data_IF_736965819604
#
_entry.id   IF_736965819604
#
_cell.length_a   1.000
_cell.length_b   1.000
_cell.length_c   1.000
_cell.angle_alpha   90.00
_cell.angle_beta   90.00
_cell.angle_gamma   90.00
#
_symmetry.space_group_name_H-M   'P 1'
#
loop_
_entity.id
_entity.type
_entity.pdbx_description
1 polymer ?
#
# COMPACT_ATOMS: atom_id res chain seq x y z
N UNK A 1 82.20 -86.33 -28.03
CA UNK A 1 82.47 -85.53 -27.16
C UNK A 1 81.51 -85.05 -26.62
N UNK A 2 81.05 -85.37 -25.15
CA UNK A 2 79.47 -84.79 -24.56
C UNK A 2 81.07 -83.50 -23.30
N UNK A 3 79.75 -82.45 -23.48
CA UNK A 3 80.80 -81.62 -22.24
C UNK A 3 79.43 -81.02 -21.57
N UNK A 4 78.98 -81.19 -20.37
CA UNK A 4 78.02 -80.96 -19.46
C UNK A 4 78.27 -79.49 -18.82
N UNK A 5 77.50 -78.58 -18.70
CA UNK A 5 77.41 -77.43 -18.09
C UNK A 5 76.76 -77.51 -16.96
N UNK A 6 77.07 -77.06 -15.68
CA UNK A 6 77.06 -76.87 -14.03
C UNK A 6 75.29 -76.48 -13.87
N UNK A 7 74.95 -76.87 -12.78
CA UNK A 7 73.57 -76.33 -12.26
C UNK A 7 73.51 -74.67 -11.70
N UNK A 8 72.61 -73.36 -12.09
CA UNK A 8 72.93 -72.02 -11.83
C UNK A 8 72.06 -71.93 -10.91
N UNK A 9 72.62 -71.60 -9.73
CA UNK A 9 72.34 -71.52 -8.45
C UNK A 9 71.11 -70.53 -8.43
N UNK A 10 69.80 -71.25 -8.22
CA UNK A 10 68.41 -70.17 -8.57
C UNK A 10 68.20 -68.98 -6.93
N UNK A 11 68.50 -69.66 -6.33
CA UNK A 11 68.47 -69.06 -4.89
C UNK A 11 69.16 -67.66 -5.16
N UNK A 12 70.54 -67.48 -5.51
CA UNK A 12 70.99 -66.16 -5.87
C UNK A 12 70.73 -65.51 -6.63
N UNK A 13 69.99 -65.62 -7.94
CA UNK A 13 69.41 -64.91 -9.12
C UNK A 13 68.09 -64.26 -7.78
N UNK A 14 67.33 -65.10 -7.32
CA UNK A 14 65.96 -64.39 -6.60
C UNK A 14 66.84 -63.47 -5.70
N UNK A 15 67.76 -63.85 -4.78
CA UNK A 15 68.37 -62.48 -4.46
C UNK A 15 69.11 -61.37 -4.66
N UNK A 16 69.94 -61.68 -5.87
CA UNK A 16 70.28 -60.49 -6.55
C UNK A 16 68.65 -59.57 -7.21
N UNK A 17 67.73 -60.57 -7.65
CA UNK A 17 66.34 -59.62 -7.87
C UNK A 17 66.00 -58.98 -7.02
N UNK A 18 65.77 -59.12 -5.51
CA UNK A 18 65.26 -58.55 -4.34
C UNK A 18 66.12 -57.59 -4.09
N UNK A 19 67.45 -57.44 -4.47
CA UNK A 19 68.16 -56.92 -4.03
C UNK A 19 67.84 -55.52 -4.69
N UNK A 20 67.92 -55.72 -6.43
CA UNK A 20 67.37 -54.61 -7.07
C UNK A 20 66.63 -54.11 -6.97
N UNK A 21 64.99 -54.87 -6.67
CA UNK A 21 64.04 -54.32 -6.49
C UNK A 21 63.88 -52.98 -5.46
N UNK A 22 64.92 -53.80 -4.18
CA UNK A 22 64.69 -52.77 -3.08
C UNK A 22 65.61 -51.86 -3.40
N UNK A 23 66.50 -51.49 -4.36
CA UNK A 23 67.37 -50.29 -4.78
C UNK A 23 66.54 -49.40 -5.32
N UNK A 24 65.45 -49.94 -6.32
CA UNK A 24 64.64 -49.50 -7.49
C UNK A 24 63.58 -48.49 -6.42
N UNK A 25 62.74 -49.17 -4.84
CA UNK A 25 62.37 -48.58 -4.23
C UNK A 25 62.54 -47.08 -3.54
N UNK A 26 63.85 -48.04 -2.97
CA UNK A 26 64.47 -46.49 -2.11
C UNK A 26 65.11 -45.18 -2.88
N UNK A 27 65.83 -46.04 -4.24
CA UNK A 27 66.28 -44.55 -5.62
C UNK A 27 64.07 -43.80 -5.38
N UNK A 28 63.41 -45.10 -5.89
CA UNK A 28 62.38 -44.24 -6.09
C UNK A 28 61.40 -43.11 -4.59
N UNK A 29 61.55 -43.48 -3.23
CA UNK A 29 61.46 -42.62 -2.39
C UNK A 29 62.19 -41.95 -2.24
N UNK A 30 63.82 -41.71 -2.63
CA UNK A 30 64.59 -40.95 -2.38
C UNK A 30 64.24 -39.76 -3.43
N UNK A 31 63.74 -40.41 -4.88
CA UNK A 31 63.63 -39.17 -5.80
C UNK A 31 62.52 -38.50 -5.31
N UNK A 32 60.77 -39.48 -4.83
CA UNK A 32 60.25 -38.68 -4.47
C UNK A 32 59.62 -37.73 -3.33
N UNK A 33 60.66 -38.04 -2.38
CA UNK A 33 61.22 -37.42 -1.24
C UNK A 33 62.03 -36.09 -1.81
N UNK A 34 63.36 -36.28 -2.39
CA UNK A 34 63.51 -35.12 -3.42
C UNK A 34 62.72 -34.26 -3.94
N UNK A 35 61.65 -35.07 -4.83
CA UNK A 35 60.70 -34.14 -5.21
C UNK A 35 59.94 -33.03 -4.79
N UNK A 36 59.44 -33.96 -3.74
CA UNK A 36 58.61 -33.26 -2.57
C UNK A 36 59.16 -32.02 -2.02
N UNK A 37 60.34 -31.99 -1.69
CA UNK A 37 61.38 -30.99 -1.01
C UNK A 37 61.92 -29.84 -1.68
N UNK A 38 61.31 -29.93 -3.43
CA UNK A 38 61.83 -28.97 -4.33
C UNK A 38 60.39 -28.58 -4.95
N UNK A 39 59.27 -28.88 -4.54
CA UNK A 39 58.51 -28.70 -5.19
C UNK A 39 57.86 -27.30 -4.58
N UNK A 40 57.65 -26.40 -5.74
CA UNK A 40 57.16 -25.21 -5.82
C UNK A 40 55.50 -24.75 -6.02
N UNK A 41 54.70 -24.44 -5.85
CA UNK A 41 53.26 -24.50 -5.87
C UNK A 41 53.28 -23.33 -7.00
N UNK A 42 52.27 -23.50 -7.63
CA UNK A 42 51.57 -22.54 -8.59
C UNK A 42 50.56 -22.00 -7.67
N UNK A 43 50.28 -20.50 -7.59
CA UNK A 43 49.01 -19.90 -7.26
C UNK A 43 48.88 -18.56 -8.49
N UNK A 44 46.97 -18.78 -8.28
CA UNK A 44 46.70 -17.50 -9.20
C UNK A 44 46.74 -16.05 -8.12
N UNK A 45 46.91 -15.12 -9.16
CA UNK A 45 46.62 -13.42 -8.48
C UNK A 45 46.30 -12.80 -8.80
N UNK A 46 46.02 -11.62 -8.11
CA UNK A 46 45.09 -10.65 -8.99
C UNK A 46 46.02 -8.99 -8.30
N UNK A 47 45.68 -8.34 -8.87
CA UNK A 47 46.35 -6.90 -8.66
C UNK A 47 45.96 -5.44 -7.98
N UNK A 48 46.02 -5.22 -6.86
CA UNK A 48 45.26 -4.87 -6.18
C UNK A 48 45.37 -3.29 -7.11
N UNK A 49 44.05 -2.36 -6.98
CA UNK A 49 43.78 -1.59 -7.82
C UNK A 49 42.65 -0.65 -7.76
N UNK A 50 42.75 0.64 -8.08
CA UNK A 50 41.47 1.79 -8.23
C UNK A 50 40.25 0.55 -8.71
N UNK A 51 39.03 0.76 -8.30
CA UNK A 51 37.69 0.37 -9.20
C UNK A 51 36.39 0.40 -8.11
N UNK A 52 35.37 0.68 -9.20
CA UNK A 52 33.87 1.27 -8.37
C UNK A 52 33.20 -0.13 -7.76
N UNK A 53 33.02 0.12 -6.34
CA UNK A 53 32.12 -0.90 -5.83
C UNK A 53 30.87 -0.67 -5.49
N UNK A 54 30.02 -1.21 -5.94
CA UNK A 54 28.97 -1.07 -5.86
C UNK A 54 28.00 -2.80 -4.95
N UNK A 55 27.45 -2.04 -4.09
CA UNK A 55 26.57 -3.68 -2.89
C UNK A 55 25.11 -3.60 -3.46
N UNK A 56 24.39 -4.29 -3.65
CA UNK A 56 23.03 -4.35 -3.79
C UNK A 56 22.40 -5.58 -2.80
N UNK A 57 20.90 -5.36 -2.65
CA UNK A 57 19.98 -5.97 -2.23
C UNK A 57 19.30 -6.20 -3.03
N UNK A 58 19.40 -7.83 -3.65
CA UNK A 58 18.21 -8.59 -4.15
C UNK A 58 17.19 -8.90 -3.46
N UNK A 59 16.05 -8.96 -3.96
CA UNK A 59 15.03 -9.12 -3.52
C UNK A 59 13.41 -9.15 -4.82
N UNK A 60 12.13 -9.63 -4.17
CA UNK A 60 11.30 -9.56 -5.54
C UNK A 60 10.32 -8.33 -4.51
N UNK A 61 9.95 -8.27 -5.89
CA UNK A 61 8.54 -7.15 -5.50
C UNK A 61 7.76 -7.34 -6.54
N UNK A 62 6.66 -6.95 -6.24
CA UNK A 62 4.94 -6.76 -6.81
C UNK A 62 4.38 -5.69 -7.40
N UNK A 63 4.18 -5.58 -9.29
CA UNK A 63 4.04 -4.15 -9.43
C UNK A 63 2.39 -4.22 -8.78
N UNK A 64 2.11 -3.08 -8.63
CA UNK A 64 1.27 -2.09 -8.18
C UNK A 64 0.84 -0.78 -8.89
N UNK A 65 -0.84 -0.62 -9.37
CA UNK A 65 -1.25 0.51 -9.21
C UNK A 65 -1.01 1.47 -8.42
N UNK A 66 -1.27 2.44 -8.63
CA UNK A 66 -1.46 3.62 -7.64
C UNK A 66 -2.35 3.95 -7.42
N UNK A 67 -3.20 4.29 -8.40
CA UNK A 67 -4.91 4.31 -8.20
C UNK A 67 -5.66 2.89 -9.28
N UNK A 68 -6.69 2.97 -8.30
CA UNK A 68 -7.91 1.80 -8.45
C UNK A 68 -8.81 2.33 -8.28
N UNK A 69 -10.29 2.13 -9.42
CA UNK A 69 -11.41 2.45 -9.44
C UNK A 69 -12.28 1.03 -9.18
N UNK A 70 -12.93 1.05 -8.39
CA UNK A 70 -13.93 -0.18 -8.58
C UNK A 70 -15.72 0.22 -8.95
N UNK A 71 -15.93 0.02 -10.16
CA UNK A 71 -17.28 0.47 -10.78
C UNK A 71 -18.27 -0.04 -9.97
N UNK A 72 -19.72 0.08 -9.49
CA UNK A 72 -20.73 -0.74 -9.09
C UNK A 72 -21.45 -0.23 -10.23
N UNK A 73 -22.64 -1.83 -10.70
CA UNK A 73 -23.49 -1.55 -11.47
C UNK A 73 -24.78 -0.56 -10.53
N UNK A 74 -25.67 0.14 -11.60
CA UNK A 74 -27.12 0.10 -10.92
C UNK A 74 -28.11 -1.31 -10.28
N UNK A 75 -28.81 -1.03 -9.07
CA UNK A 75 -29.08 -2.37 -8.71
C UNK A 75 -29.84 -2.76 -9.39
N UNK A 76 -30.06 -3.79 -9.57
CA UNK A 76 -31.70 -5.18 -9.99
C UNK A 76 -31.67 -3.89 -12.00
N UNK A 77 -30.29 -3.96 -12.17
CA UNK A 77 -30.39 -3.70 -13.78
C UNK A 77 -29.91 -4.57 -14.35
N UNK A 78 -30.45 -5.24 -16.00
CA UNK A 78 -29.63 -5.52 -16.59
C UNK A 78 -29.06 -4.76 -17.96
N UNK A 79 -27.81 -5.78 -17.54
CA UNK A 79 -26.99 -5.36 -18.65
C UNK A 79 -27.24 -5.30 -19.78
N UNK A 80 -26.90 -4.88 -20.50
CA UNK A 80 -27.36 -4.09 -22.16
C UNK A 80 -26.32 -4.66 -23.27
N UNK A 81 -24.96 -3.76 -22.58
CA UNK A 81 -24.15 -4.28 -23.52
C UNK A 81 -22.82 -4.15 -22.35
N UNK A 82 -21.75 -5.22 -22.21
CA UNK A 82 -20.38 -5.06 -22.13
C UNK A 82 -19.29 -4.95 -23.02
N UNK A 83 -18.69 -3.76 -23.28
CA UNK A 83 -18.17 -3.26 -24.40
C UNK A 83 -16.59 -3.59 -24.18
N UNK A 84 -16.02 -4.32 -23.02
CA UNK A 84 -14.48 -4.84 -22.75
C UNK A 84 -15.10 -5.90 -21.90
N UNK A 85 -13.75 -6.44 -21.62
CA UNK A 85 -13.67 -7.58 -20.51
C UNK A 85 -12.16 -7.40 -19.87
N UNK A 86 -12.12 -7.99 -18.53
CA UNK A 86 -11.10 -8.21 -18.03
C UNK A 86 -9.71 -8.22 -19.04
N UNK A 87 -8.61 -7.55 -18.47
CA UNK A 87 -7.35 -7.63 -19.41
C UNK A 87 -7.25 -6.45 -20.93
N UNK A 88 -9.08 -6.12 -21.28
CA UNK A 88 -9.06 -4.55 -21.91
C UNK A 88 -8.19 -3.46 -21.33
N UNK A 89 -7.54 -2.83 -22.53
CA UNK A 89 -7.59 -1.36 -21.79
C UNK A 89 -8.58 -0.44 -22.29
N UNK A 90 -8.55 0.31 -21.27
CA UNK A 90 -9.87 1.62 -21.73
C UNK A 90 -9.05 2.94 -21.35
N UNK A 91 -9.51 4.14 -22.24
CA UNK A 91 -9.69 5.47 -22.43
C UNK A 91 -10.35 6.31 -21.54
N UNK A 92 -10.23 6.84 -20.62
CA UNK A 92 -11.07 8.29 -19.92
C UNK A 92 -12.36 7.91 -21.19
N UNK A 93 -13.37 8.16 -20.66
CA UNK A 93 -14.48 8.27 -21.28
C UNK A 93 -15.25 7.11 -22.32
N UNK A 94 -14.90 6.41 -22.19
CA UNK A 94 -14.92 4.66 -22.61
C UNK A 94 -16.18 4.23 -21.81
N UNK A 95 -16.97 3.98 -22.54
CA UNK A 95 -18.78 3.26 -22.55
C UNK A 95 -18.08 1.67 -21.94
N UNK A 96 -17.50 1.90 -20.79
CA UNK A 96 -17.73 0.17 -20.41
C UNK A 96 -18.60 -0.87 -20.58
N UNK A 97 -20.25 -0.23 -20.13
CA UNK A 97 -21.24 -1.49 -19.57
C UNK A 97 -22.39 -0.12 -19.83
N UNK A 98 -23.58 -0.78 -20.56
CA UNK A 98 -24.70 -0.04 -20.42
C UNK A 98 -25.21 -1.00 -19.81
N UNK A 99 -27.02 0.02 -19.23
CA UNK A 99 -28.03 -0.83 -18.29
C UNK A 99 -29.16 -0.50 -18.83
N UNK A 100 -30.10 -1.47 -18.74
CA UNK A 100 -31.41 -1.22 -19.05
C UNK A 100 -31.94 -0.63 -18.00
N UNK A 101 -32.03 0.84 -18.20
CA UNK A 101 -32.91 1.17 -16.81
C UNK A 101 -34.22 1.04 -16.45
N UNK A 102 -35.13 0.46 -17.58
CA UNK A 102 -36.82 0.85 -17.80
C UNK A 102 -36.93 0.44 -15.96
N UNK A 103 -37.07 -0.46 -15.27
CA UNK A 103 -37.36 -0.79 -14.08
C UNK A 103 -36.64 0.55 -12.74
N UNK A 104 -35.94 0.62 -13.08
CA UNK A 104 -34.82 1.68 -11.93
C UNK A 104 -35.49 3.47 -12.58
N UNK A 105 -35.95 3.64 -13.60
CA UNK A 105 -36.97 4.60 -14.14
C UNK A 105 -38.32 4.41 -14.03
N UNK A 106 -39.16 3.48 -13.34
CA UNK A 106 -40.18 3.26 -13.04
C UNK A 106 -39.96 3.56 -11.43
N UNK A 107 -38.70 3.44 -10.80
CA UNK A 107 -38.67 3.15 -9.32
C UNK A 107 -38.41 4.38 -8.61
N UNK A 108 -37.45 5.57 -9.41
CA UNK A 108 -37.33 7.12 -9.84
C UNK A 108 -38.50 7.53 -9.69
N UNK A 109 -39.75 7.33 -10.45
CA UNK A 109 -41.06 8.00 -10.59
C UNK A 109 -41.84 7.67 -9.50
N UNK A 110 -41.41 6.27 -8.83
CA UNK A 110 -42.10 6.16 -7.57
C UNK A 110 -41.61 6.64 -6.49
N UNK A 111 -40.46 6.96 -6.27
CA UNK A 111 -39.85 7.24 -5.01
C UNK A 111 -40.12 9.22 -5.80
N UNK A 112 -40.10 9.80 -6.84
CA UNK A 112 -40.80 11.19 -6.97
C UNK A 112 -42.32 11.30 -6.60
N UNK A 113 -43.31 10.39 -6.78
CA UNK A 113 -44.37 10.19 -5.75
C UNK A 113 -44.68 10.17 -4.57
N UNK A 114 -43.74 9.56 -4.06
CA UNK A 114 -43.82 9.39 -2.63
C UNK A 114 -42.91 10.37 -2.12
N UNK A 115 -41.91 11.30 -2.58
CA UNK A 115 -41.79 12.49 -2.22
C UNK A 115 -43.00 13.55 -1.93
N UNK A 116 -43.19 13.86 -3.30
CA UNK A 116 -44.68 14.54 -3.59
C UNK A 116 -45.89 14.51 -2.45
N UNK A 117 -46.04 13.14 -2.01
CA UNK A 117 -47.11 13.07 -1.41
C UNK A 117 -46.77 13.46 0.12
N UNK A 118 -45.63 13.17 0.44
CA UNK A 118 -44.91 13.79 1.59
C UNK A 118 -44.51 14.90 2.30
N UNK A 119 -44.95 15.75 0.88
CA UNK A 119 -44.81 17.47 0.66
C UNK A 119 -45.61 17.75 1.10
N UNK A 120 -46.55 16.87 0.14
CA UNK A 120 -48.08 17.64 0.73
C UNK A 120 -48.35 17.32 2.00
N UNK A 121 -48.49 15.92 2.57
CA UNK A 121 -48.66 16.20 3.81
C UNK A 121 -47.99 16.85 5.20
N UNK A 122 -46.63 16.94 4.50
CA UNK A 122 -45.89 18.55 5.43
C UNK A 122 -46.73 19.57 5.61
N UNK A 123 -47.42 19.93 4.26
CA UNK A 123 -47.43 21.40 3.52
C UNK A 123 -49.14 21.57 4.71
N UNK A 124 -49.69 20.59 4.50
CA UNK A 124 -51.05 20.20 5.20
C UNK A 124 -50.98 20.47 6.84
N UNK A 125 -50.13 19.12 7.51
CA UNK A 125 -49.65 19.49 8.78
C UNK A 125 -49.04 21.13 9.27
N UNK A 126 -48.15 21.56 8.38
CA UNK A 126 -47.89 23.06 8.46
C UNK A 126 -49.00 23.91 9.09
N UNK A 127 -49.98 23.61 7.65
CA UNK A 127 -51.41 25.05 8.06
C UNK A 127 -52.14 24.78 8.96
N UNK A 128 -52.03 23.62 9.54
CA UNK A 128 -53.10 23.05 10.48
C UNK A 128 -52.11 23.62 11.94
N UNK A 129 -50.64 23.15 11.71
CA UNK A 129 -50.35 23.93 12.98
C UNK A 129 -50.39 25.56 12.86
N UNK A 130 -50.09 26.14 12.40
CA UNK A 130 -49.99 27.19 11.76
C UNK A 130 -51.56 28.00 12.17
N UNK A 131 -52.71 27.33 11.51
CA UNK A 131 -54.27 27.49 12.15
C UNK A 131 -54.23 27.17 14.05
N UNK A 132 -53.78 26.57 14.52
CA UNK A 132 -54.11 26.19 15.89
C UNK A 132 -53.07 27.23 16.46
N UNK A 133 -51.80 28.10 16.24
CA UNK A 133 -50.83 28.63 16.56
C UNK A 133 -51.68 29.86 16.91
N UNK A 134 -52.46 29.92 15.50
CA UNK A 134 -52.66 31.66 15.48
C UNK A 134 -54.35 31.40 16.24
N UNK A 135 -54.94 30.19 16.31
CA UNK A 135 -56.84 30.29 16.97
C UNK A 135 -56.96 31.34 18.07
N UNK A 136 -56.16 31.43 18.59
CA UNK A 136 -56.29 32.65 19.74
C UNK A 136 -56.10 33.61 19.61
N UNK A 137 -55.89 34.40 18.38
CA UNK A 137 -55.26 35.39 18.23
C UNK A 137 -56.79 36.75 18.10
N UNK A 138 -57.80 36.17 17.62
CA UNK A 138 -58.92 37.14 17.51
C UNK A 138 -59.48 37.03 18.91
N UNK A 139 -59.51 36.47 19.86
CA UNK A 139 -59.75 35.90 21.42
C UNK A 139 -59.08 36.71 22.12
N UNK A 140 -57.72 37.10 22.27
CA UNK A 140 -56.58 37.84 22.80
C UNK A 140 -57.54 39.33 22.36
N UNK A 141 -57.39 39.95 21.49
CA UNK A 141 -57.63 40.87 20.56
C UNK A 141 -59.47 41.45 22.23
N UNK A 142 -60.06 40.68 21.77
CA UNK A 142 -61.66 40.34 22.25
C UNK A 142 -61.46 40.36 24.12
N UNK A 143 -60.62 39.91 24.56
CA UNK A 143 -60.25 39.24 25.54
C UNK A 143 -59.60 40.82 26.10
N UNK A 144 -58.75 41.31 25.63
CA UNK A 144 -58.20 43.13 25.68
C UNK A 144 -58.89 44.11 25.79
N UNK A 145 -60.33 43.74 24.93
CA UNK A 145 -61.28 45.01 24.99
C UNK A 145 -62.41 44.88 26.03
N UNK A 146 -62.50 43.82 26.33
CA UNK A 146 -63.00 43.34 27.90
C UNK A 146 -62.33 43.85 29.39
N UNK A 147 -61.17 44.00 29.25
CA UNK A 147 -60.14 44.14 30.46
C UNK A 147 -60.58 45.54 30.59
N UNK A 148 -60.38 46.31 29.31
CA UNK A 148 -60.30 47.82 29.42
C UNK A 148 -61.92 48.14 29.82
N UNK A 149 -63.20 47.09 29.30
CA UNK A 149 -64.57 47.59 29.74
C UNK A 149 -64.83 47.63 31.53
N UNK A 150 -64.14 46.42 31.78
CA UNK A 150 -63.92 45.88 33.01
C UNK A 150 -62.91 47.10 34.06
N UNK A 151 -62.08 47.90 33.60
CA UNK A 151 -61.70 48.41 34.24
C UNK A 151 -62.42 50.05 34.34
N UNK A 152 -62.82 50.29 33.18
CA UNK A 152 -63.65 51.26 32.82
C UNK A 152 -64.83 51.17 33.80
N UNK A 153 -65.21 50.36 34.07
CA UNK A 153 -66.89 49.89 34.57
C UNK A 153 -66.52 50.05 36.38
N UNK A 154 -65.13 49.52 36.57
CA UNK A 154 -64.35 49.57 38.18
C UNK A 154 -64.43 51.23 38.95
N UNK A 155 -63.61 51.88 37.86
CA UNK A 155 -63.17 53.68 38.01
C UNK A 155 -64.80 53.92 38.30
N UNK A 156 -65.51 53.71 37.36
CA UNK A 156 -67.13 54.38 37.80
C UNK A 156 -67.36 54.04 38.84
N UNK A 157 -67.74 52.53 39.24
CA UNK A 157 -68.16 52.04 40.39
C UNK A 157 -67.42 52.71 41.71
N UNK A 158 -65.79 52.88 41.82
CA UNK A 158 -65.15 53.47 42.81
C UNK A 158 -65.75 54.99 42.96
N UNK A 159 -65.66 55.91 42.23
CA UNK A 159 -66.59 57.09 41.92
C UNK A 159 -67.93 56.89 42.76
N UNK A 160 -68.45 56.54 42.40
CA UNK A 160 -69.92 56.33 42.78
C UNK A 160 -70.09 55.97 44.11
N UNK A 161 -69.17 55.12 44.61
CA UNK A 161 -68.68 54.98 46.19
C UNK A 161 -68.21 56.18 47.30
N UNK A 162 -67.55 56.82 46.61
CA UNK A 162 -66.59 57.62 46.80
C UNK A 162 -67.65 58.66 47.00
N UNK A 163 -68.41 59.45 46.65
CA UNK A 163 -69.44 60.23 46.28
C UNK A 163 -70.80 60.25 47.12
N UNK A 164 -71.10 58.97 46.82
CA UNK A 164 -72.77 58.92 47.51
C UNK A 164 -72.40 57.68 49.29
N UNK A 165 -71.24 57.19 48.90
CA UNK A 165 -70.83 56.17 50.30
C UNK A 165 -70.72 54.56 50.19
N UNK A 166 -70.15 53.84 50.57
CA UNK A 166 -70.17 52.41 49.83
C UNK A 166 -70.93 51.38 51.11
N UNK A 167 -71.71 50.77 49.97
CA UNK A 167 -72.65 50.91 48.74
C UNK A 167 -73.64 51.75 49.31
N UNK A 168 -74.28 52.67 48.52
CA UNK A 168 -75.47 53.10 48.51
C UNK A 168 -76.35 51.81 48.84
N UNK A 169 -77.67 52.21 49.78
CA UNK A 169 -79.20 51.06 49.51
C UNK A 169 -79.70 51.41 48.92
N UNK A 170 -80.91 50.66 48.66
CA UNK A 170 -82.05 50.78 47.51
C UNK A 170 -82.80 52.02 47.77
N UNK A 171 -82.74 52.98 47.13
CA UNK A 171 -83.80 54.28 47.33
C UNK A 171 -82.68 55.61 47.52
N UNK A 172 -81.36 55.22 47.49
CA UNK A 172 -80.43 56.30 47.92
C UNK A 172 -80.05 56.57 46.40
N UNK A 173 -79.82 58.09 46.07
CA UNK A 173 -78.97 58.97 44.98
C UNK A 173 -78.07 57.91 44.79
N UNK A 174 -77.37 57.38 43.44
CA UNK A 174 -76.63 56.62 42.66
C UNK A 174 -76.83 55.26 43.18
N UNK A 175 -77.85 54.74 43.83
CA UNK A 175 -77.95 53.19 43.85
C UNK A 175 -78.38 52.89 42.42
N UNK A 176 -78.87 53.44 41.76
CA UNK A 176 -79.41 52.92 40.27
C UNK A 176 -78.40 52.35 39.64
N UNK A 177 -77.71 54.19 39.20
CA UNK A 177 -76.07 54.10 38.91
C UNK A 177 -74.92 53.03 38.77
N UNK A 178 -75.32 52.43 40.32
CA UNK A 178 -73.77 51.86 40.65
C UNK A 178 -74.54 49.99 40.67
N UNK A 179 -75.37 49.59 40.46
CA UNK A 179 -76.35 48.81 40.49
C UNK A 179 -76.19 47.94 39.03
N UNK A 180 -76.01 49.21 37.71
CA UNK A 180 -76.19 49.37 36.49
C UNK A 180 -75.06 48.91 36.14
N UNK A 181 -73.46 49.31 36.89
CA UNK A 181 -72.34 49.46 36.51
C UNK A 181 -71.66 48.17 36.86
N UNK A 182 -72.43 47.75 38.26
CA UNK A 182 -72.07 46.32 38.94
C UNK A 182 -73.12 45.02 37.64
N UNK A 183 -73.49 45.22 37.43
CA UNK A 183 -74.37 44.29 36.31
C UNK A 183 -73.40 44.37 35.14
N UNK A 184 -73.19 45.29 34.95
CA UNK A 184 -72.03 45.55 33.22
C UNK A 184 -70.46 44.73 33.33
N UNK A 185 -70.04 45.18 35.01
CA UNK A 185 -68.72 44.07 35.21
C UNK A 185 -69.06 43.26 35.47
N UNK A 186 -70.34 42.79 36.19
CA UNK A 186 -70.44 41.33 36.23
C UNK A 186 -70.22 40.18 34.69
N UNK A 187 -70.81 41.36 33.76
CA UNK A 187 -71.12 40.69 32.55
C UNK A 187 -70.07 40.02 31.76
N UNK A 188 -69.27 41.37 31.38
CA UNK A 188 -67.94 41.17 30.94
C UNK A 188 -66.88 40.47 31.50
N UNK A 189 -66.77 40.59 32.78
CA UNK A 189 -66.26 39.50 33.81
C UNK A 189 -66.69 37.88 33.09
N UNK A 190 -68.03 37.45 33.01
CA UNK A 190 -68.37 36.73 33.08
C UNK A 190 -68.11 35.93 31.57
N UNK A 191 -68.18 37.08 30.42
CA UNK A 191 -67.75 36.84 28.98
C UNK A 191 -66.09 36.94 28.97
N UNK A 192 -65.40 37.54 29.87
CA UNK A 192 -64.26 37.32 29.30
C UNK A 192 -63.82 35.65 30.36
N UNK A 193 -64.17 35.41 31.28
CA UNK A 193 -63.85 34.46 31.64
C UNK A 193 -63.82 32.63 31.24
N UNK A 194 -65.20 33.07 30.31
CA UNK A 194 -65.65 32.14 28.85
C UNK A 194 -64.59 32.27 27.75
N UNK A 195 -63.87 33.55 27.46
CA UNK A 195 -62.93 33.24 26.16
C UNK A 195 -61.58 33.10 26.75
N UNK A 196 -61.29 32.71 28.61
CA UNK A 196 -60.56 32.46 29.15
C UNK A 196 -60.16 30.94 29.31
N UNK A 197 -61.51 30.45 28.92
CA UNK A 197 -61.66 28.90 29.10
C UNK A 197 -61.71 27.89 28.33
N UNK A 198 -61.69 28.65 26.74
CA UNK A 198 -61.56 28.35 25.63
C UNK A 198 -61.12 28.63 24.75
N UNK A 199 -59.46 29.12 25.84
CA UNK A 199 -57.99 28.89 24.56
C UNK A 199 -57.45 27.79 24.71
N UNK A 200 -56.61 27.56 23.70
CA UNK A 200 -56.06 26.91 22.80
C UNK A 200 -55.08 26.07 23.89
N UNK A 201 -55.07 24.95 24.07
CA UNK A 201 -53.98 24.19 25.22
C UNK A 201 -52.57 24.36 24.71
N UNK A 202 -51.79 24.51 25.27
CA UNK A 202 -50.01 24.21 24.83
C UNK A 202 -50.02 22.79 24.72
N UNK A 203 -50.95 21.80 24.99
CA UNK A 203 -50.99 20.51 24.61
C UNK A 203 -50.95 20.54 23.06
N UNK A 204 -52.17 20.98 22.68
CA UNK A 204 -52.30 21.01 20.88
C UNK A 204 -51.74 21.63 20.22
N UNK A 205 -51.26 22.59 20.81
CA UNK A 205 -49.96 23.56 19.96
C UNK A 205 -48.66 22.48 19.61
N UNK A 206 -48.33 21.80 21.14
CA UNK A 206 -47.57 20.58 20.61
C UNK A 206 -47.96 19.22 20.17
N UNK A 207 -48.99 18.98 20.22
CA UNK A 207 -49.30 17.97 19.35
C UNK A 207 -49.20 18.30 17.55
N UNK A 208 -49.63 19.38 17.54
CA UNK A 208 -49.37 19.90 16.06
C UNK A 208 -48.29 19.84 15.45
N UNK A 209 -47.43 20.37 16.40
CA UNK A 209 -46.00 20.74 16.04
C UNK A 209 -45.32 19.68 15.87
N UNK A 210 -45.36 18.47 16.97
CA UNK A 210 -45.09 17.28 16.42
C UNK A 210 -45.22 16.04 14.82
N UNK A 211 -46.56 16.61 14.89
CA UNK A 211 -47.20 15.83 13.64
C UNK A 211 -46.49 16.47 12.60
N UNK A 212 -46.35 17.85 12.43
CA UNK A 212 -45.55 18.59 10.92
C UNK A 212 -43.79 18.28 11.39
N UNK A 213 -43.36 18.00 12.75
CA UNK A 213 -42.12 17.62 12.05
C UNK A 213 -41.70 16.03 11.88
N UNK A 214 -43.00 15.36 12.31
CA UNK A 214 -42.75 13.55 11.53
C UNK A 214 -43.34 13.91 10.09
N UNK A 215 -43.97 14.95 9.42
CA UNK A 215 -44.33 14.88 8.26
C UNK A 215 -43.27 15.42 7.36
N UNK A 216 -42.44 16.59 8.00
CA UNK A 216 -41.11 17.24 7.68
C UNK A 216 -40.00 15.85 7.53
N UNK A 217 -40.20 14.82 8.67
CA UNK A 217 -38.62 13.84 8.56
C UNK A 217 -39.36 12.90 7.41
N UNK A 218 -40.53 12.49 7.35
CA UNK A 218 -41.04 12.07 6.44
C UNK A 218 -41.11 12.50 4.88
N UNK A 219 -40.46 13.66 5.09
CA UNK A 219 -40.08 14.74 3.62
C UNK A 219 -38.75 14.32 3.17
N UNK A 220 -37.87 14.69 4.47
CA UNK A 220 -36.29 14.84 4.59
C UNK A 220 -35.89 13.05 4.07
N UNK A 221 -36.75 12.22 4.76
CA UNK A 221 -36.47 10.38 4.13
C UNK A 221 -36.97 10.56 3.00
N UNK A 222 -37.53 11.26 1.78
CA UNK A 222 -37.77 10.47 0.71
C UNK A 222 -37.05 11.24 -0.23
N UNK A 223 -36.91 12.28 0.23
CA UNK A 223 -35.83 13.48 -0.71
C UNK A 223 -34.65 12.32 -0.71
N UNK A 224 -33.87 11.90 0.44
CA UNK A 224 -33.00 11.17 0.39
C UNK A 224 -33.00 9.91 -0.61
N UNK A 225 -34.13 8.73 -0.53
CA UNK A 225 -34.22 8.16 -0.89
C UNK A 225 -34.61 8.51 -2.71
N UNK A 226 -35.29 9.41 -3.13
CA UNK A 226 -34.87 9.78 -4.15
C UNK A 226 -33.92 10.10 -4.63
N UNK A 227 -32.68 10.81 -4.38
CA UNK A 227 -31.60 11.64 -4.62
C UNK A 227 -30.61 10.17 -5.16
N UNK A 228 -30.93 9.31 -3.91
CA UNK A 228 -30.24 7.94 -3.97
C UNK A 228 -30.58 7.26 -5.39
N UNK A 229 -31.77 7.36 -5.66
CA UNK A 229 -32.50 6.37 -7.38
C UNK A 229 -31.83 7.73 -8.16
N UNK A 230 -31.93 8.76 -8.16
CA UNK A 230 -31.80 9.39 -9.23
C UNK A 230 -30.30 9.56 -9.63
N UNK A 231 -29.45 9.13 -8.57
CA UNK A 231 -27.56 9.47 -9.10
C UNK A 231 -27.95 7.70 -9.52
N UNK A 232 -28.23 6.64 -9.28
CA UNK A 232 -28.22 5.36 -10.45
C UNK A 232 -28.95 5.36 -11.79
N UNK A 233 -29.99 6.50 -11.78
CA UNK A 233 -29.85 7.01 -13.32
C UNK A 233 -29.17 7.84 -13.65
N UNK A 234 -28.48 8.62 -12.84
CA UNK A 234 -27.55 9.48 -14.00
C UNK A 234 -26.86 8.49 -14.65
N UNK A 235 -26.22 7.47 -13.72
CA UNK A 235 -24.76 7.02 -14.00
C UNK A 235 -25.66 5.66 -15.49
N UNK A 236 -25.91 6.58 -16.53
CA UNK A 236 -26.81 5.61 -17.25
C UNK A 236 -25.79 4.48 -18.44
N UNK A 237 -24.64 4.34 -17.80
CA UNK A 237 -23.91 2.99 -17.75
C UNK A 237 -22.77 3.42 -16.62
N UNK A 238 -21.33 2.54 -17.01
CA UNK A 238 -19.61 2.57 -16.26
C UNK A 238 -19.31 3.23 -17.43
N UNK A 239 -18.51 4.37 -17.18
CA UNK A 239 -18.08 4.99 -17.85
C UNK A 239 -16.68 4.97 -17.10
N UNK A 240 -15.18 4.90 -17.83
CA UNK A 240 -13.94 4.67 -17.42
C UNK A 240 -13.91 6.54 -17.07
N UNK A 241 -13.21 6.80 -15.76
CA UNK A 241 -13.19 8.17 -15.51
C UNK A 241 -11.14 8.46 -15.86
N UNK A 242 -10.61 7.64 -16.15
CA UNK A 242 -9.38 7.59 -16.64
C UNK A 242 -8.54 6.29 -17.23
N UNK A 243 -7.43 6.86 -17.85
CA UNK A 243 -7.27 5.57 -18.45
C UNK A 243 -6.52 4.67 -17.80
N UNK A 244 -7.07 3.17 -18.09
CA UNK A 244 -6.42 2.18 -17.32
C UNK A 244 -6.60 0.72 -17.78
N UNK A 245 -6.45 -0.07 -17.20
CA UNK A 245 -6.60 -1.93 -17.43
C UNK A 245 -7.83 -2.05 -16.69
N UNK A 246 -8.84 -2.92 -17.31
CA UNK A 246 -9.55 -3.67 -16.54
C UNK A 246 -9.51 -4.80 -15.81
N UNK A 247 -8.76 -4.97 -14.23
CA UNK A 247 -8.67 -6.07 -13.92
C UNK A 247 -9.06 -7.36 -13.41
N UNK A 248 -10.44 -6.47 -13.15
CA UNK A 248 -12.02 -7.61 -13.23
C UNK A 248 -12.96 -6.99 -13.63
N UNK A 249 -13.69 -8.13 -14.22
CA UNK A 249 -15.01 -7.80 -14.75
C UNK A 249 -15.55 -8.75 -14.28
N UNK A 250 -17.25 -8.28 -13.48
CA UNK A 250 -18.10 -8.96 -13.18
C UNK A 250 -19.62 -9.55 -13.75
N UNK A 251 -19.74 -8.06 -14.68
CA UNK A 251 -20.59 -7.91 -15.41
C UNK A 251 -20.76 -8.94 -16.69
N UNK A 252 -21.99 -10.10 -17.36
CA UNK A 252 -22.08 -10.66 -18.41
C UNK A 252 -23.60 -10.04 -19.06
N UNK A 253 -23.36 -10.26 -20.01
CA UNK A 253 -24.14 -9.08 -21.35
C UNK A 253 -26.13 -9.87 -20.94
N UNK A 254 -26.29 -9.51 -21.14
CA UNK A 254 -28.05 -9.82 -20.82
C UNK A 254 -28.32 -10.26 -19.22
N UNK A 255 -27.42 -10.01 -18.40
CA UNK A 255 -27.14 -10.57 -16.68
C UNK A 255 -27.82 -9.38 -15.87
N UNK A 256 -28.90 -10.02 -14.67
CA UNK A 256 -28.70 -9.33 -13.69
C UNK A 256 -27.43 -8.52 -12.49
N UNK A 257 -27.53 -7.55 -12.07
CA UNK A 257 -26.84 -6.74 -11.21
C UNK A 257 -27.15 -6.79 -10.14
N UNK A 258 -27.11 -7.33 -9.05
CA UNK A 258 -27.08 -7.14 -7.61
C UNK A 258 -27.06 -5.85 -6.61
N UNK A 259 -27.37 -6.20 -5.87
CA UNK A 259 -27.48 -4.37 -4.76
C UNK A 259 -26.01 -4.47 -4.62
N UNK A 260 -24.86 -5.07 -4.44
CA UNK A 260 -23.58 -4.56 -3.79
C UNK A 260 -22.75 -5.44 -4.88
N UNK A 261 -22.50 -5.85 -5.98
CA UNK A 261 -21.61 -6.61 -6.87
C UNK A 261 -20.89 -5.47 -7.42
N UNK A 262 -19.30 -5.27 -7.46
CA UNK A 262 -18.69 -4.33 -8.52
C UNK A 262 -18.63 -5.42 -9.66
N UNK A 263 -19.28 -4.22 -10.52
CA UNK A 263 -19.03 -4.33 -11.37
C UNK A 263 -17.78 -4.73 -12.57
N UNK A 264 -16.89 -3.94 -12.14
CA UNK A 264 -15.50 -3.98 -12.82
C UNK A 264 -14.82 -3.36 -11.75
N UNK A 265 -13.89 -3.44 -11.82
CA UNK A 265 -12.24 -2.81 -11.41
C UNK A 265 -11.50 -2.06 -12.56
N UNK A 266 -11.18 -0.60 -12.41
CA UNK A 266 -10.10 -0.43 -13.43
C UNK A 266 -8.79 0.44 -12.60
N UNK A 267 -7.54 -0.32 -13.19
CA UNK A 267 -6.81 0.26 -12.50
C UNK A 267 -5.79 0.93 -13.24
N UNK A 268 -5.20 2.27 -13.35
CA UNK A 268 -4.19 3.08 -14.13
C UNK A 268 -2.64 2.14 -14.80
N UNK A 269 -2.78 2.50 -15.73
CA UNK A 269 -1.32 1.50 -16.06
C UNK A 269 -0.67 2.74 -16.01
N UNK A 270 -0.59 4.00 -15.56
CA UNK A 270 0.21 5.04 -15.30
C UNK A 270 0.63 4.89 -13.91
N UNK A 271 1.85 5.24 -14.05
CA UNK A 271 2.62 5.55 -12.19
C UNK A 271 2.46 4.37 -11.40
N UNK A 272 2.58 2.75 -12.18
CA UNK A 272 3.04 2.16 -11.88
C UNK A 272 4.19 2.37 -10.56
N UNK A 273 3.68 1.50 -9.58
CA UNK A 273 4.75 0.91 -8.57
C UNK A 273 5.15 -0.46 -8.41
N UNK A 274 6.46 -0.39 -7.46
CA UNK A 274 6.49 -2.11 -7.01
C UNK A 274 6.76 -2.21 -5.78
N UNK A 275 6.09 -3.11 -4.86
CA UNK A 275 6.15 -3.53 -3.79
C UNK A 275 6.92 -4.42 -3.28
N UNK A 276 7.82 -4.11 -2.15
CA UNK A 276 8.65 -5.39 -1.59
C UNK A 276 8.49 -5.13 -0.45
N UNK A 277 9.33 -6.29 0.31
CA UNK A 277 9.15 -6.69 1.80
C UNK A 277 10.49 -6.38 2.28
N UNK A 278 10.83 -5.60 2.81
CA UNK A 278 12.80 -5.37 3.86
C UNK A 278 12.60 -6.14 5.46
N UNK A 279 13.08 -7.33 5.11
CA UNK A 279 13.62 -7.91 6.16
C UNK A 279 14.10 -7.36 7.25
N UNK A 280 14.49 -7.68 8.36
CA UNK A 280 14.75 -7.37 10.16
C UNK A 280 16.40 -7.02 9.79
N UNK A 281 17.33 -7.92 8.80
CA UNK A 281 18.52 -7.41 8.81
C UNK A 281 18.93 -6.49 7.89
N UNK A 282 17.90 -6.28 7.10
CA UNK A 282 18.39 -5.46 5.70
C UNK A 282 17.31 -3.61 6.29
N UNK A 283 16.87 -3.61 6.82
CA UNK A 283 15.99 -2.71 7.26
C UNK A 283 17.13 -1.36 7.75
N UNK A 284 18.31 -1.59 7.87
CA UNK A 284 19.34 -0.88 8.09
C UNK A 284 20.21 -0.36 6.98
N UNK A 285 20.58 -0.71 5.95
CA UNK A 285 20.98 -0.78 4.65
C UNK A 285 20.06 0.42 3.80
N UNK A 286 18.92 0.00 3.48
CA UNK A 286 18.00 0.26 3.13
C UNK A 286 17.30 1.95 3.17
N UNK A 287 17.46 3.34 2.06
CA UNK A 287 17.25 4.55 2.38
C UNK A 287 16.40 4.53 1.40
N UNK A 288 15.26 5.94 1.39
CA UNK A 288 14.59 6.34 0.22
C UNK A 288 15.61 7.08 -0.27
N UNK A 289 15.40 7.24 -1.86
CA UNK A 289 16.31 7.57 -3.13
C UNK A 289 17.60 6.85 -3.64
N UNK A 290 17.41 5.86 -2.80
CA UNK A 290 18.13 4.99 -3.57
C UNK A 290 17.56 3.93 -5.37
N UNK A 291 18.70 4.01 -5.60
CA UNK A 291 18.08 3.46 -7.04
C UNK A 291 18.10 1.64 -7.09
N UNK A 292 17.07 1.36 -7.90
CA UNK A 292 16.96 0.09 -8.20
C UNK A 292 16.41 -0.06 -9.42
N UNK A 293 17.19 -1.62 -10.20
CA UNK A 293 17.01 -2.13 -10.70
C UNK A 293 15.56 -3.15 -11.02
N UNK A 294 14.96 -2.89 -11.89
CA UNK A 294 13.47 -4.41 -11.82
C UNK A 294 13.97 -5.23 -12.85
N UNK A 295 13.87 -6.96 -13.38
CA UNK A 295 14.22 -6.99 -14.04
C UNK A 295 12.84 -8.61 -14.13
N UNK A 296 12.32 -8.82 -15.39
CA UNK A 296 11.64 -10.31 -15.36
C UNK A 296 12.11 -10.51 -16.85
N UNK A 297 13.29 -11.58 -16.69
CA UNK A 297 13.54 -12.00 -18.19
C UNK A 297 14.32 -11.06 -18.98
N UNK A 298 14.02 -10.68 -20.40
CA UNK A 298 14.48 -9.37 -21.01
C UNK A 298 13.77 -8.61 -20.48
N UNK A 299 13.54 -8.00 -19.64
CA UNK A 299 12.20 -6.62 -19.01
C UNK A 299 13.45 -6.07 -18.07
N UNK A 300 13.73 -4.79 -18.34
CA UNK A 300 14.63 -4.44 -17.28
C UNK A 300 13.85 -2.71 -16.73
N UNK A 301 13.81 -2.41 -15.73
CA UNK A 301 13.00 -0.93 -15.61
C UNK A 301 14.13 -0.57 -14.42
N UNK A 302 14.38 0.65 -14.67
CA UNK A 302 14.96 1.48 -13.39
C UNK A 302 14.03 2.34 -12.20
N UNK A 303 14.23 2.17 -11.34
CA UNK A 303 13.39 2.75 -10.56
C UNK A 303 14.28 3.59 -9.11
N UNK A 304 13.63 4.19 -8.33
CA UNK A 304 13.42 4.87 -7.13
C UNK A 304 12.97 4.20 -5.98
N UNK A 305 13.83 4.07 -4.91
CA UNK A 305 13.04 3.64 -3.48
C UNK A 305 12.51 5.33 -3.21
N UNK A 306 10.71 4.97 -3.10
CA UNK A 306 10.28 6.08 -3.13
C UNK A 306 9.26 6.15 -1.13
N UNK A 307 9.48 4.64 -1.13
CA UNK A 307 8.60 4.81 0.57
C UNK A 307 9.00 3.68 1.42
N UNK A 308 9.13 3.65 2.65
CA UNK A 308 9.41 2.46 3.65
C UNK A 308 8.35 2.85 4.59
N UNK A 309 7.67 1.78 5.15
CA UNK A 309 6.65 1.57 5.90
C UNK A 309 7.15 2.05 7.52
N UNK A 310 6.48 2.52 7.83
CA UNK A 310 6.65 2.63 9.83
C UNK A 310 6.28 1.67 10.55
N UNK A 311 5.91 0.83 9.94
CA UNK A 311 5.55 -0.93 10.70
C UNK A 311 5.57 -2.08 10.34
N UNK A 312 6.00 -2.87 11.03
CA UNK A 312 6.43 -3.93 10.48
C UNK A 312 4.89 -5.00 10.67
N UNK A 313 4.83 -5.62 9.49
CA UNK A 313 3.69 -6.55 9.04
C UNK A 313 4.07 -8.08 8.49
N UNK A 314 3.34 -8.72 9.66
CA UNK A 314 3.34 -10.48 9.71
C UNK A 314 2.44 -10.86 8.37
N UNK A 315 3.21 -11.54 7.20
CA UNK A 315 2.41 -12.58 6.79
C UNK A 315 2.19 -13.60 6.56
N UNK A 316 1.91 -14.43 6.31
CA UNK A 316 1.26 -16.04 6.44
C UNK A 316 1.79 -16.49 5.13
N UNK A 317 2.43 -17.51 5.07
CA UNK A 317 2.54 -18.47 3.92
C UNK A 317 1.87 -19.31 3.63
N UNK A 318 1.46 -19.58 2.07
CA UNK A 318 0.23 -20.54 1.64
C UNK A 318 -0.47 -22.02 2.56
N UNK A 319 0.63 -21.85 3.48
CA UNK A 319 0.26 -23.21 4.28
C UNK A 319 -0.10 -22.24 5.57
N UNK A 320 -0.46 -21.03 5.70
CA UNK A 320 -1.42 -20.65 6.85
C UNK A 320 -0.28 -20.33 7.70
N UNK A 321 0.94 -20.69 7.80
CA UNK A 321 2.21 -20.42 9.24
C UNK A 321 2.00 -19.12 9.16
N UNK A 322 2.58 -18.32 9.76
CA UNK A 322 3.19 -16.76 10.04
C UNK A 322 4.24 -16.60 9.99
N UNK A 323 4.77 -15.90 8.70
CA UNK A 323 6.20 -15.41 8.36
C UNK A 323 7.05 -14.29 9.71
N UNK A 324 8.32 -14.45 9.18
CA UNK A 324 9.11 -13.11 9.87
C UNK A 324 8.45 -12.21 9.69
N UNK A 325 8.37 -10.85 10.76
CA UNK A 325 7.78 -9.50 10.49
C UNK A 325 8.44 -9.37 9.44
N UNK A 326 8.01 -8.12 8.29
CA UNK A 326 8.81 -7.66 7.56
C UNK A 326 8.32 -6.25 7.32
N UNK A 327 8.83 -4.92 6.93
CA UNK A 327 9.08 -3.80 6.14
C UNK A 327 8.59 -3.36 5.36
N UNK A 328 7.16 -3.65 4.93
CA UNK A 328 6.70 -2.81 3.55
C UNK A 328 7.33 -1.67 2.98
N UNK A 329 7.65 -1.72 1.48
CA UNK A 329 8.75 -0.48 1.18
C UNK A 329 8.22 -0.59 -0.59
N UNK A 330 8.39 0.55 -0.88
CA UNK A 330 7.76 0.84 -2.41
C UNK A 330 9.14 1.88 -3.61
N UNK A 331 8.57 1.34 -4.62
CA UNK A 331 9.54 1.47 -5.37
C UNK A 331 8.70 2.40 -6.64
N UNK A 332 9.06 3.73 -7.02
CA UNK A 332 8.53 3.96 -7.99
C UNK A 332 9.42 4.11 -9.24
N UNK A 333 8.26 3.38 -10.54
CA UNK A 333 9.29 3.00 -11.68
C UNK A 333 9.15 4.18 -12.76
N UNK A 334 10.56 4.25 -13.36
CA UNK A 334 10.82 5.07 -14.12
C UNK A 334 9.84 4.99 -15.49
N UNK A 335 9.33 5.54 -16.25
CA UNK A 335 8.77 5.63 -17.31
C UNK A 335 8.11 3.98 -17.29
N UNK A 336 6.89 3.57 -16.75
CA UNK A 336 6.16 2.19 -16.72
C UNK A 336 5.95 2.43 -18.22
N UNK A 337 5.62 1.00 -19.17
CA UNK A 337 5.42 1.03 -20.14
C UNK A 337 4.11 -0.49 -20.27
N UNK A 338 3.18 -0.57 -21.19
CA UNK A 338 2.37 -1.77 -21.35
C UNK A 338 2.96 -3.16 -20.98
N UNK A 339 4.19 -3.55 -21.05
CA UNK A 339 4.61 -4.41 -20.45
C UNK A 339 4.99 -4.63 -19.07
N UNK A 340 4.93 -3.98 -18.55
CA UNK A 340 4.27 -3.68 -16.77
C UNK A 340 2.99 -4.13 -16.51
N UNK A 341 2.72 -5.59 -16.31
CA UNK A 341 1.63 -5.93 -15.50
C UNK A 341 1.67 -6.36 -14.15
N UNK A 342 0.18 -5.47 -13.85
CA UNK A 342 0.24 -5.37 -12.74
C UNK A 342 -0.37 -6.57 -11.83
N UNK A 343 0.20 -7.06 -10.65
CA UNK A 343 -0.05 -7.75 -9.97
C UNK A 343 1.02 -9.15 -10.29
N UNK A 344 2.17 -9.40 -11.19
CA UNK A 344 3.56 -9.77 -11.81
C UNK A 344 4.73 -8.90 -10.71
N UNK A 345 5.04 -10.11 -10.15
CA UNK A 345 6.49 -10.45 -9.61
C UNK A 345 7.94 -9.85 -10.55
N UNK A 346 8.57 -8.77 -10.09
CA UNK A 346 9.75 -8.82 -10.27
C UNK A 346 11.07 -9.26 -9.76
N UNK A 347 12.13 -9.41 -10.27
CA UNK A 347 13.58 -9.34 -9.43
C UNK A 347 14.02 -7.71 -9.57
N UNK A 348 14.95 -7.76 -8.45
CA UNK A 348 14.70 -6.14 -7.54
C UNK A 348 16.10 -6.37 -7.31
N UNK A 349 17.46 -5.15 -8.04
CA UNK A 349 18.25 -5.00 -6.81
C UNK A 349 18.13 -3.72 -6.48
N UNK A 350 18.59 -3.64 -5.41
CA UNK A 350 18.69 -1.82 -4.48
C UNK A 350 19.90 -1.73 -4.46
N UNK A 351 20.73 -0.76 -5.37
CA UNK A 351 21.90 -0.18 -4.65
C UNK A 351 22.01 0.47 -3.32
N UNK A 352 22.87 -0.84 -2.39
CA UNK A 352 22.82 -0.33 -1.02
C UNK A 352 23.77 0.68 -0.55
N UNK A 353 25.06 0.70 -1.25
CA UNK A 353 26.64 1.12 -1.52
C UNK A 353 26.90 1.46 -2.86
N UNK A 354 27.59 2.33 -3.07
CA UNK A 354 28.51 2.59 -4.16
C UNK A 354 29.79 3.96 -3.87
N UNK A 355 30.71 3.01 -3.79
CA UNK A 355 31.85 4.14 -4.05
C UNK A 355 32.45 4.12 -5.35
N UNK A 356 33.23 5.08 -5.74
CA UNK A 356 34.03 5.21 -6.96
C UNK A 356 35.63 5.39 -6.64
N UNK A 357 36.41 4.71 -7.14
CA UNK A 357 37.37 4.86 -6.94
C UNK A 357 38.29 4.40 -6.29
N UNK A 358 38.11 3.29 -5.54
CA UNK A 358 38.32 2.73 -4.35
C UNK A 358 39.33 2.11 -4.70
N UNK A 359 40.59 1.92 -3.39
CA UNK A 359 41.56 1.02 -3.57
C UNK A 359 40.62 -0.57 -3.23
N UNK A 360 41.58 -1.61 -3.56
CA UNK A 360 40.55 -2.99 -3.22
C UNK A 360 41.13 -4.53 -4.11
N UNK A 361 41.04 -5.15 -3.16
CA UNK A 361 40.98 -6.42 -3.55
C UNK A 361 40.11 -6.94 -3.84
N UNK A 362 40.23 -8.29 -4.81
CA UNK A 362 39.51 -9.88 -5.18
C UNK A 362 38.75 -10.40 -3.38
N UNK A 363 37.84 -10.38 -3.68
CA UNK A 363 37.54 -11.07 -2.41
C UNK A 363 37.84 -12.46 -2.07
N UNK A 364 38.07 -13.52 -3.22
CA UNK A 364 39.31 -14.57 -3.09
C UNK A 364 40.25 -14.26 -2.40
N UNK A 365 40.94 -12.85 -1.98
CA UNK A 365 42.50 -12.26 -2.07
C UNK A 365 42.08 -13.03 -0.03
N UNK A 366 41.05 -12.37 0.09
CA UNK A 366 40.55 -11.93 1.48
C UNK A 366 40.20 -12.69 2.49
N UNK A 367 41.23 -13.37 3.55
CA UNK A 367 41.29 -13.83 4.53
C UNK A 367 41.17 -13.43 5.51
N UNK A 368 40.41 -14.13 6.81
CA UNK A 368 40.06 -14.23 8.09
C UNK A 368 40.42 -14.58 9.45
N UNK A 369 41.29 -14.44 9.99
CA UNK A 369 41.59 -15.50 11.61
C UNK A 369 41.36 -14.49 12.58
N UNK A 370 41.68 -14.73 14.14
CA UNK A 370 41.52 -14.40 15.17
C UNK A 370 42.23 -12.67 15.34
N UNK A 371 43.12 -12.48 14.61
CA UNK A 371 43.30 -10.61 14.84
C UNK A 371 43.23 -9.96 13.57
N UNK A 372 42.49 -10.46 12.53
CA UNK A 372 41.31 -9.48 11.55
C UNK A 372 41.50 -10.52 10.18
N UNK A 373 41.37 -9.35 9.32
CA UNK A 373 41.21 -9.40 7.68
C UNK A 373 42.73 -9.25 7.66
N UNK A 374 43.26 -10.24 6.95
CA UNK A 374 44.19 -10.16 5.78
C UNK A 374 44.24 -10.72 4.22
N UNK A 375 45.31 -10.30 3.74
CA UNK A 375 46.02 -11.73 2.49
C UNK A 375 47.22 -12.02 2.18
N UNK A 376 47.86 -12.30 1.73
CA UNK A 376 48.70 -12.87 1.25
C UNK A 376 49.58 -12.24 -0.10
N UNK A 377 50.42 -11.00 -0.20
CA UNK A 377 50.86 -10.53 -0.76
C UNK A 377 52.48 -10.74 -1.70
N UNK A 378 52.78 -11.16 -2.42
CA UNK A 378 53.69 -11.49 -3.34
C UNK A 378 54.82 -10.20 -2.92
N UNK A 379 55.92 -11.34 -2.70
CA UNK A 379 57.62 -10.45 -2.61
C UNK A 379 58.64 -11.19 -3.81
N UNK A 380 58.63 -9.95 -4.85
CA UNK A 380 59.72 -10.50 -5.83
C UNK A 380 60.81 -11.32 -5.16
N UNK A 381 61.37 -12.16 -5.90
CA UNK A 381 63.03 -12.83 -5.43
C UNK A 381 63.66 -12.88 -6.47
N UNK A 382 65.42 -12.88 -6.06
CA UNK A 382 66.52 -12.59 -7.26
C UNK A 382 66.37 -13.60 -8.99
N UNK A 383 65.41 -15.19 -8.14
CA UNK A 383 64.88 -15.95 -9.48
C UNK A 383 63.64 -15.34 -10.07
N UNK A 384 63.59 -14.78 -11.67
CA UNK A 384 62.71 -14.69 -12.27
C UNK A 384 61.12 -15.76 -11.85
N UNK A 385 59.70 -15.47 -11.92
CA UNK A 385 58.89 -16.04 -11.69
C UNK A 385 58.98 -16.96 -10.86
N UNK A 386 59.68 -16.91 -9.48
CA UNK A 386 59.46 -17.56 -8.45
C UNK A 386 59.44 -15.80 -7.41
N UNK A 387 58.26 -15.82 -6.31
CA UNK A 387 57.78 -15.20 -5.01
C UNK A 387 58.16 -15.87 -4.11
N UNK A 388 58.19 -14.70 -3.06
CA UNK A 388 57.96 -15.29 -1.61
C UNK A 388 56.54 -14.46 -1.25
N UNK A 389 55.61 -14.56 -0.51
CA UNK A 389 54.38 -13.84 0.47
C UNK A 389 55.08 -13.64 1.44
N UNK A 390 53.79 -12.54 2.05
CA UNK A 390 53.82 -12.10 3.28
C UNK A 390 52.55 -12.03 3.91
N UNK A 391 52.07 -12.26 4.71
CA UNK A 391 50.98 -12.08 5.21
C UNK A 391 50.68 -10.58 5.62
N UNK A 392 49.68 -9.85 5.10
CA UNK A 392 49.44 -8.50 5.43
C UNK A 392 47.81 -8.61 6.03
N UNK A 393 48.07 -7.82 7.17
CA UNK A 393 46.42 -7.37 7.42
C UNK A 393 46.20 -6.58 6.95
N UNK A 394 44.94 -6.32 6.66
CA UNK A 394 44.12 -5.48 5.97
C UNK A 394 42.63 -4.71 6.49
N UNK A 395 43.12 -3.62 6.37
CA UNK A 395 41.64 -2.92 7.32
C UNK A 395 40.13 -2.99 6.04
N UNK A 396 39.19 -3.91 5.95
CA UNK A 396 38.32 -4.02 5.06
C UNK A 396 37.60 -3.17 4.98
N UNK A 397 36.66 -2.86 3.78
CA UNK A 397 35.75 -1.56 3.70
C UNK A 397 34.44 -2.31 3.47
N UNK A 398 33.80 -1.67 2.87
CA UNK A 398 32.44 -2.56 2.09
C UNK A 398 33.33 -3.30 0.96
N UNK A 399 32.06 -4.21 0.50
CA UNK A 399 32.52 -5.67 -0.26
C UNK A 399 31.29 -5.75 -1.45
N UNK A 400 31.54 -5.71 -2.56
CA UNK A 400 30.55 -5.82 -3.56
C UNK A 400 30.44 -7.56 -3.63
N UNK A 401 30.38 -8.36 -4.51
CA UNK A 401 30.32 -10.11 -4.75
C UNK A 401 31.45 -10.38 -5.18
N UNK A 402 32.40 -9.43 -6.12
CA UNK A 402 33.69 -9.85 -6.81
C UNK A 402 35.23 -9.12 -5.71
N UNK A 403 34.95 -8.21 -5.15
CA UNK A 403 35.90 -6.97 -4.60
C UNK A 403 35.58 -6.32 -3.37
N UNK A 404 36.41 -6.33 -2.41
CA UNK A 404 36.18 -5.57 -0.98
C UNK A 404 37.50 -4.12 -0.87
N UNK A 405 36.65 -3.24 -0.40
CA UNK A 405 37.57 -2.03 -0.60
C UNK A 405 38.35 -2.26 0.53
N UNK A 406 39.27 -1.72 0.51
CA UNK A 406 40.89 -1.68 1.16
C UNK A 406 41.16 -0.38 1.82
N UNK A 407 40.80 -0.08 3.37
CA UNK A 407 41.35 1.32 3.78
C UNK A 407 42.87 1.53 3.79
N UNK A 408 43.51 0.64 4.64
CA UNK A 408 44.72 0.23 5.16
C UNK A 408 45.43 -1.71 4.57
N UNK A 409 46.28 -1.48 4.55
CA UNK A 409 47.43 -2.59 4.26
C UNK A 409 48.29 -3.60 3.65
N UNK A 410 47.73 -2.48 2.00
CA UNK A 410 48.15 -2.94 0.91
C UNK A 410 48.15 -1.70 -0.02
N UNK A 411 49.01 -1.64 -1.03
CA UNK A 411 49.16 -0.29 -2.23
C UNK A 411 48.72 -0.70 -2.97
N UNK A 412 48.29 0.28 -4.14
CA UNK A 412 48.13 -0.04 -5.75
C UNK A 412 49.34 -0.97 -6.60
N UNK A 413 48.95 -1.80 -6.90
CA UNK A 413 50.33 -2.57 -7.33
C UNK A 413 50.45 -3.93 -7.05
N UNK A 414 50.08 -3.82 -5.91
CA UNK A 414 50.66 -5.05 -5.13
C UNK A 414 49.37 -6.15 -5.46
N UNK A 415 50.50 -7.24 -5.92
CA UNK A 415 49.53 -8.92 -6.30
C UNK A 415 49.63 -9.68 -5.53
N UNK A 416 48.28 -9.78 -4.79
CA UNK A 416 47.57 -10.90 -4.38
C UNK A 416 47.32 -11.88 -4.33
N UNK A 417 47.20 -13.00 -3.60
CA UNK A 417 46.85 -14.22 -3.97
C UNK A 417 46.15 -14.31 -3.65
N UNK A 418 44.87 -15.13 -4.68
CA UNK A 418 43.33 -15.69 -5.21
C UNK A 418 43.47 -17.15 -4.36
N UNK A 419 42.23 -17.84 -3.58
CA UNK A 419 42.39 -18.67 -3.16
C UNK A 419 43.81 -19.35 -2.43
N UNK A 420 44.20 -18.88 -1.49
CA UNK A 420 45.20 -19.07 -1.12
C UNK A 420 44.71 -20.66 -0.21
N UNK A 421 45.70 -21.89 -0.50
CA UNK A 421 45.45 -23.06 0.08
C UNK A 421 46.04 -22.85 1.58
N UNK A 422 45.36 -23.86 2.28
CA UNK A 422 45.77 -23.60 3.39
C UNK A 422 47.25 -23.65 4.36
N UNK A 423 47.47 -24.80 3.74
CA UNK A 423 49.04 -25.41 3.98
C UNK A 423 50.41 -24.44 3.17
N UNK A 424 49.64 -23.00 2.62
CA UNK A 424 50.75 -21.93 1.99
C UNK A 424 51.27 -21.15 2.93
N UNK A 425 51.45 -21.48 4.21
CA UNK A 425 52.16 -20.86 4.98
C UNK A 425 53.47 -21.70 5.24
N UNK A 426 52.97 -23.43 5.39
CA UNK A 426 54.34 -24.36 5.26
C UNK A 426 55.09 -24.10 3.69
N UNK A 427 54.85 -23.49 2.80
CA UNK A 427 55.67 -23.33 1.39
C UNK A 427 56.49 -22.21 1.47
N UNK A 428 57.73 -21.65 1.55
CA UNK A 428 58.24 -20.33 1.01
C UNK A 428 58.03 -19.60 0.15
N UNK A 429 58.00 -20.32 -0.74
CA UNK A 429 58.30 -19.91 -2.18
C UNK A 429 56.93 -20.08 -2.63
N UNK A 430 56.61 -19.69 -3.97
CA UNK A 430 55.41 -19.63 -5.09
C UNK A 430 55.57 -19.34 -6.62
N UNK A 431 55.01 -19.85 -7.40
CA UNK A 431 55.64 -19.31 -8.89
C UNK A 431 53.79 -18.90 -9.32
N UNK A 432 53.89 -17.82 -10.14
CA UNK A 432 52.53 -17.25 -10.40
C UNK A 432 52.38 -18.23 -11.79
N UNK A 433 50.71 -18.81 -11.62
CA UNK A 433 49.92 -19.20 -12.56
C UNK A 433 50.43 -17.77 -14.20
N UNK A 434 50.87 -18.74 -15.36
CA UNK A 434 50.56 -17.90 -16.40
C UNK A 434 49.54 -17.26 -16.80
N UNK A 435 49.44 -16.48 -16.55
CA UNK A 435 47.67 -15.34 -16.83
C UNK A 435 47.19 -16.29 -18.16
N UNK A 436 45.82 -16.83 -17.91
CA UNK A 436 45.14 -17.54 -18.67
C UNK A 436 44.49 -16.80 -19.27
N UNK A 437 44.94 -16.71 -20.59
CA UNK A 437 44.47 -15.51 -21.67
C UNK A 437 42.29 -16.34 -21.92
N UNK A 438 41.54 -15.54 -21.13
CA UNK A 438 40.39 -15.71 -20.62
C UNK A 438 39.63 -14.90 -21.10
N UNK A 439 38.58 -14.52 -22.16
CA UNK A 439 37.86 -13.61 -21.84
C UNK A 439 37.68 -12.76 -23.17
N UNK A 440 38.51 -13.10 -24.38
CA UNK A 440 37.61 -11.92 -25.25
C UNK A 440 36.56 -13.07 -26.14
N UNK A 441 35.39 -12.09 -25.86
CA UNK A 441 33.72 -12.30 -26.39
C UNK A 441 33.35 -13.61 -26.54
N UNK A 442 32.60 -14.34 -26.04
CA UNK A 442 31.04 -14.75 -26.54
C UNK A 442 30.46 -13.91 -27.31
N UNK A 443 30.71 -13.43 -28.47
CA UNK A 443 29.85 -12.99 -29.26
C UNK A 443 29.29 -14.16 -29.88
N UNK A 444 28.04 -13.76 -29.57
CA UNK A 444 26.96 -13.95 -30.16
C UNK A 444 27.14 -15.20 -31.55
N UNK A 445 27.06 -16.53 -31.93
CA UNK A 445 26.94 -17.19 -33.19
C UNK A 445 25.93 -18.00 -33.02
N UNK A 446 24.72 -17.24 -33.55
CA UNK A 446 23.14 -17.96 -33.96
C UNK A 446 22.96 -17.35 -34.97
N UNK A 447 23.56 -18.24 -35.99
CA UNK A 447 23.38 -17.73 -37.50
C UNK A 447 24.02 -19.60 -38.03
N UNK A 448 22.86 -20.13 -38.34
CA UNK A 448 22.48 -21.32 -39.59
C UNK A 448 22.63 -22.63 -39.03
N UNK A 449 21.66 -23.15 -38.72
CA UNK A 449 21.52 -24.46 -39.07
C UNK A 449 19.93 -24.59 -40.44
N UNK A 450 20.05 -24.28 -41.35
CA UNK A 450 19.40 -24.96 -42.14
C UNK A 450 19.96 -25.07 -43.28
N UNK A 451 20.26 -26.83 -43.58
CA UNK A 451 20.47 -27.48 -44.25
C UNK A 451 20.10 -29.24 -44.35
N UNK A 452 18.73 -29.52 -44.66
CA UNK A 452 18.03 -30.39 -45.22
C UNK A 452 16.77 -30.43 -45.12
#
# INVERSE_FOLDING_TARGET
MKKQKKPRNKKLRKLIIWLVIIGAVVGYIGYSMYKAATYIPTVKTDTVGYQDIDSYLSTSATIRSSDSKAYFAPPQSKAVEVNFKAGDMVSAGDVIATFDLTELNNDVRLKQLAYENAKISYEDAQLDYDKILHADDERDEEIESLNEEIHRYNEKIKKIKKEYGAPPAAGEEGYEEYTRYLSKLMSAESERDALEDQKTKEEDITKAKNAMETAKNAVDSAQIDLATMQQYQKDNGIVAEFDGIITEMNLVEGGLSSNSSTACVVETTENLKAEFNISKYDIGTIKIGQKATLSLGNLTYSGTVSKIGAAAVKGVNSSGNATAAQVPAEITIDNPDANLIVGLEFDVDILTFSAQSVLSLPVEALLSDREGDFCYRLIATETPGVFQYEKVYVKAGNSSDTYVEVLEGVDEGDQVVLNPPTTIEMLPLVMVAPESAAGEGAASTDEAAAAA
#
